data_IF_128988495185
#
_entry.id   IF_128988495185
#
_cell.length_a   1.000
_cell.length_b   1.000
_cell.length_c   1.000
_cell.angle_alpha   90.00
_cell.angle_beta   90.00
_cell.angle_gamma   90.00
#
_symmetry.space_group_name_H-M   'P 1'
#
loop_
_entity.id
_entity.type
_entity.pdbx_description
1 polymer ?
#
# COMPACT_ATOMS: atom_id res chain seq x y z
N UNK A 1 1.87 8.86 -22.64
CA UNK A 1 0.68 8.09 -22.03
C UNK A 1 1.39 7.50 -20.39
N UNK A 2 0.79 7.60 -19.45
CA UNK A 2 1.32 6.65 -18.43
C UNK A 2 0.85 5.80 -18.58
N UNK A 3 1.91 4.62 -17.71
CA UNK A 3 1.68 3.25 -17.55
C UNK A 3 0.61 2.66 -16.58
N UNK A 4 -0.26 2.13 -16.50
CA UNK A 4 -1.14 1.56 -15.37
C UNK A 4 -0.67 0.51 -14.58
N UNK A 5 -0.64 0.69 -13.23
CA UNK A 5 -0.34 -0.15 -12.37
C UNK A 5 -1.41 -0.92 -11.49
N UNK A 6 -1.61 -2.11 -11.32
CA UNK A 6 -3.13 -2.37 -10.68
C UNK A 6 -2.54 -1.92 -9.27
N UNK A 7 -3.48 -1.80 -8.06
CA UNK A 7 -3.11 -1.95 -7.03
C UNK A 7 -2.38 -2.98 -6.11
N UNK A 8 -3.23 -4.18 -6.85
CA UNK A 8 -2.35 -5.40 -6.13
C UNK A 8 -0.79 -5.28 -6.69
N UNK A 9 -0.18 -5.24 -7.96
CA UNK A 9 1.00 -5.06 -8.24
C UNK A 9 1.48 -3.82 -7.36
N UNK A 10 0.83 -3.04 -7.42
CA UNK A 10 1.92 -1.97 -6.22
C UNK A 10 1.99 -1.84 -4.88
N UNK A 11 1.34 -2.92 -4.15
CA UNK A 11 0.92 -3.84 -2.75
C UNK A 11 2.04 -4.46 -2.95
N UNK A 12 1.88 -5.61 -3.88
CA UNK A 12 3.43 -6.60 -3.69
C UNK A 12 4.55 -6.00 -3.89
N UNK A 13 4.92 -4.77 -4.50
CA UNK A 13 6.16 -4.04 -4.75
C UNK A 13 6.32 -3.43 -3.44
N UNK A 14 5.33 -2.86 -2.71
CA UNK A 14 5.70 -2.09 -1.44
C UNK A 14 6.12 -3.86 0.16
N UNK A 15 5.21 -4.85 -0.32
CA UNK A 15 5.79 -5.48 0.66
C UNK A 15 6.64 -6.00 0.13
N UNK A 16 7.59 -6.47 -1.01
CA UNK A 16 8.89 -7.02 -0.99
C UNK A 16 10.11 -5.50 -0.62
N UNK A 17 9.74 -4.67 -0.57
CA UNK A 17 10.22 -3.56 -0.07
C UNK A 17 10.60 -3.31 1.43
N UNK A 18 8.92 -3.44 2.29
CA UNK A 18 8.77 -3.24 3.77
C UNK A 18 9.51 -4.99 4.27
N UNK A 19 9.16 -6.08 3.98
CA UNK A 19 10.06 -7.27 4.27
C UNK A 19 11.56 -6.94 4.31
N UNK A 20 12.18 -6.39 3.28
CA UNK A 20 13.49 -6.33 3.11
C UNK A 20 14.28 -5.28 3.89
N UNK A 21 13.30 -3.93 3.98
CA UNK A 21 14.00 -3.01 4.79
C UNK A 21 13.26 -3.10 6.41
N UNK A 22 12.44 -3.19 7.04
CA UNK A 22 12.06 -3.37 7.87
C UNK A 22 10.95 -4.33 8.81
N UNK A 23 11.00 -5.46 7.86
CA UNK A 23 9.99 -6.68 8.37
C UNK A 23 8.74 -6.31 8.67
N UNK A 24 8.31 -5.29 8.02
CA UNK A 24 6.60 -5.31 7.75
C UNK A 24 6.28 -5.57 6.78
N UNK A 25 4.93 -5.46 6.83
CA UNK A 25 3.75 -6.26 6.06
C UNK A 25 2.74 -4.99 5.94
N UNK A 26 2.32 -4.93 4.72
CA UNK A 26 0.84 -3.92 4.00
C UNK A 26 -0.08 -5.33 3.90
N UNK A 27 -1.29 -4.77 4.35
CA UNK A 27 -2.38 -5.52 4.69
C UNK A 27 -3.56 -4.62 3.87
N UNK A 28 -4.27 -5.19 3.18
CA UNK A 28 -5.81 -4.69 2.61
C UNK A 28 -6.75 -4.99 3.81
N UNK A 29 -7.23 -3.72 4.48
CA UNK A 29 -8.37 -3.29 5.50
C UNK A 29 -9.74 -2.75 4.64
N UNK A 30 -10.68 -3.82 4.50
CA UNK A 30 -12.24 -2.85 4.07
C UNK A 30 -12.17 -2.40 5.35
N UNK A 31 -12.73 -0.86 5.71
CA UNK A 31 -13.50 -0.69 6.31
C UNK A 31 -14.95 -0.37 6.15
N UNK A 32 -15.77 -1.74 6.34
CA UNK A 32 -16.88 -2.43 6.31
C UNK A 32 -18.13 -1.33 7.09
N UNK A 33 -17.63 -0.93 7.94
CA UNK A 33 -19.13 -0.29 9.03
C UNK A 33 -18.92 1.43 8.26
N UNK A 34 -18.21 2.17 7.55
CA UNK A 34 -18.44 3.23 7.26
C UNK A 34 -19.55 3.00 6.16
N UNK A 35 -20.53 4.61 5.93
CA UNK A 35 -21.16 4.90 5.24
C UNK A 35 -20.41 5.14 3.49
N UNK A 36 -19.02 5.31 4.10
CA UNK A 36 -18.01 5.25 2.64
C UNK A 36 -17.50 4.44 2.74
N UNK A 37 -16.89 3.55 1.62
CA UNK A 37 -16.56 2.15 1.64
C UNK A 37 -14.87 2.95 1.65
N UNK A 38 -14.16 3.64 2.33
CA UNK A 38 -12.95 3.69 2.41
C UNK A 38 -12.00 2.70 2.72
N UNK A 39 -11.21 2.70 1.42
CA UNK A 39 -10.48 1.44 1.03
C UNK A 39 -8.74 1.99 1.95
N UNK A 40 -8.48 1.02 3.16
CA UNK A 40 -7.45 1.36 4.18
C UNK A 40 -6.34 -0.18 3.90
N UNK A 41 -5.22 0.43 4.27
CA UNK A 41 -3.95 -0.74 4.29
C UNK A 41 -3.64 -0.31 5.78
N UNK A 42 -3.25 -1.68 6.21
CA UNK A 42 -2.58 -1.57 7.61
C UNK A 42 -1.70 -1.97 7.26
N UNK A 43 0.12 -1.56 8.02
CA UNK A 43 1.05 -1.49 7.71
C UNK A 43 1.78 -2.85 9.37
N UNK A 44 1.65 -4.00 9.27
CA UNK A 44 2.27 -4.56 10.41
C UNK A 44 3.09 -4.86 10.48
N UNK A 45 3.84 -4.72 11.60
CA UNK A 45 5.41 -5.49 11.96
C UNK A 45 5.23 -6.70 12.66
N UNK A 46 6.65 -7.88 11.69
CA UNK A 46 6.02 -8.85 11.33
C UNK A 46 6.86 -10.04 12.83
N UNK A 47 7.70 -8.83 13.52
CA UNK A 47 8.50 -9.51 14.63
C UNK A 47 7.05 -9.26 15.83
N UNK A 48 6.43 -8.58 16.09
CA UNK A 48 5.66 -7.89 17.32
C UNK A 48 4.09 -8.00 16.70
N UNK A 49 3.58 -8.37 15.55
CA UNK A 49 2.42 -8.57 14.90
C UNK A 49 1.86 -7.51 15.49
N UNK A 50 2.08 -6.28 15.97
CA UNK A 50 0.98 -4.95 16.46
C UNK A 50 0.51 -4.41 14.58
N UNK A 51 -0.13 -3.69 15.08
CA UNK A 51 0.23 -2.59 13.45
C UNK A 51 0.21 -1.09 13.75
N UNK A 52 1.29 -0.57 12.60
CA UNK A 52 2.10 0.45 12.99
C UNK A 52 1.60 1.61 12.54
N UNK A 53 1.04 1.48 11.58
CA UNK A 53 0.40 2.54 10.64
C UNK A 53 -0.56 1.74 10.17
N UNK A 54 -1.78 3.12 9.27
CA UNK A 54 -3.10 2.86 8.35
C UNK A 54 -2.29 3.82 7.20
N UNK A 55 -3.05 3.63 5.96
CA UNK A 55 -2.82 4.10 4.86
C UNK A 55 -4.07 4.27 3.83
N UNK A 56 -4.87 5.06 3.63
CA UNK A 56 -5.64 4.90 2.83
C UNK A 56 -4.63 4.65 0.87
N UNK A 57 -5.79 4.32 0.42
CA UNK A 57 -5.72 3.76 -1.12
C UNK A 57 -4.32 5.43 -1.73
N UNK A 58 -5.24 6.59 -1.30
CA UNK A 58 -4.07 7.56 -2.04
C UNK A 58 -3.07 7.82 -1.67
N UNK A 59 -2.82 7.78 -0.07
CA UNK A 59 -1.85 7.56 0.60
C UNK A 59 -0.67 6.43 0.34
N UNK A 60 -0.93 5.22 -0.15
CA UNK A 60 -0.53 4.18 -0.88
C UNK A 60 0.30 4.98 -2.24
N UNK A 61 0.12 5.73 -2.87
CA UNK A 61 0.47 6.00 -4.10
C UNK A 61 1.26 6.77 -3.68
N UNK A 62 1.72 7.95 -2.76
CA UNK A 62 2.46 8.97 -2.34
C UNK A 62 3.84 7.60 -1.72
N UNK A 63 3.46 6.73 -1.14
CA UNK A 63 4.40 5.89 0.03
C UNK A 63 4.97 5.27 -1.30
N UNK A 64 4.63 4.44 -2.06
CA UNK A 64 5.12 3.60 -3.27
C UNK A 64 5.99 5.03 -4.12
N UNK A 65 5.87 6.03 -4.09
CA UNK A 65 6.62 7.05 -5.21
C UNK A 65 7.97 7.27 -4.04
N UNK A 66 7.52 7.45 -3.10
CA UNK A 66 8.80 7.51 -1.74
C UNK A 66 9.33 6.50 -1.75
N UNK A 67 9.21 5.34 -1.49
CA UNK A 67 9.54 3.71 -1.82
C UNK A 67 10.51 3.34 -2.83
N UNK A 68 10.16 4.24 -4.13
CA UNK A 68 10.50 4.14 -5.27
C UNK A 68 9.67 2.68 -5.69
N UNK A 69 8.72 2.15 -5.26
CA UNK A 69 8.18 1.49 -6.01
C UNK A 69 6.74 1.63 -6.97
N UNK A 70 6.76 3.14 -7.38
CA UNK A 70 6.28 3.79 -8.21
C UNK A 70 6.95 4.63 -8.85
N UNK A 71 7.35 4.38 -10.44
CA UNK A 71 7.73 5.37 -11.23
C UNK A 71 6.89 6.61 -11.59
N UNK A 72 7.54 7.73 -11.88
CA UNK A 72 6.91 8.97 -12.12
C UNK A 72 5.69 8.69 -13.59
N UNK A 73 6.63 8.21 -14.22
CA UNK A 73 5.54 7.77 -15.26
C UNK A 73 4.31 6.43 -15.03
N UNK A 74 4.26 6.13 -13.89
CA UNK A 74 3.57 4.91 -13.90
C UNK A 74 2.39 5.31 -12.91
N UNK A 75 0.89 5.21 -13.15
CA UNK A 75 -0.23 5.34 -12.31
C UNK A 75 -0.70 4.17 -11.82
N UNK A 76 -1.13 4.54 -10.85
CA UNK A 76 -2.02 3.08 -10.32
C UNK A 76 -3.78 3.22 -10.63
N UNK A 77 -4.11 2.27 -10.58
CA UNK A 77 -5.37 2.01 -10.86
C UNK A 77 -6.09 1.28 -9.08
N UNK A 78 -6.93 2.13 -9.41
CA UNK A 78 -8.00 1.53 -8.16
C UNK A 78 -9.06 0.60 -8.41
N UNK A 79 -9.10 0.20 -9.54
CA UNK A 79 -10.39 -0.30 -10.67
C UNK A 79 -9.99 -2.09 -9.77
#
# INVERSE_FOLDING_TARGET
MKKLVSIQALTTRLNRKLAKESKKLLKYKPRLESSDPIVEYEIVDLKTNNVVNYHTASELQELARRFGCLASLEEVSFE
#
